data_IF_863732879945
#
_entry.id   IF_863732879945
#
_cell.length_a   1.000
_cell.length_b   1.000
_cell.length_c   1.000
_cell.angle_alpha   90.00
_cell.angle_beta   90.00
_cell.angle_gamma   90.00
#
_symmetry.space_group_name_H-M   'P 1'
#
loop_
_entity.id
_entity.type
_entity.pdbx_description
1 polymer ?
#
# COMPACT_ATOMS: atom_id res chain seq x y z
N UNK A 1 60.52 -23.33 19.28
CA UNK A 1 59.54 -24.11 18.30
C UNK A 1 58.12 -23.81 18.19
N UNK A 2 57.63 -23.37 17.31
CA UNK A 2 56.40 -22.68 16.75
C UNK A 2 55.76 -21.55 17.40
N UNK A 3 56.02 -20.64 16.97
CA UNK A 3 55.61 -19.73 15.80
C UNK A 3 54.16 -20.17 14.81
N UNK A 4 53.27 -18.99 15.37
CA UNK A 4 51.78 -19.02 14.81
C UNK A 4 51.79 -17.73 14.47
N UNK A 5 52.22 -17.29 12.99
CA UNK A 5 51.49 -16.68 12.00
C UNK A 5 50.26 -16.91 11.92
N UNK A 6 49.21 -16.04 11.51
CA UNK A 6 48.07 -16.48 10.37
C UNK A 6 47.37 -14.95 10.38
N UNK A 7 47.03 -15.13 8.99
CA UNK A 7 47.00 -14.13 7.89
C UNK A 7 45.85 -12.56 7.30
N UNK A 8 46.13 -11.87 6.65
CA UNK A 8 45.37 -10.26 7.25
C UNK A 8 44.19 -10.67 5.98
N UNK A 9 43.17 -10.08 6.85
CA UNK A 9 41.35 -10.21 6.04
C UNK A 9 41.72 -9.34 4.78
N UNK A 10 41.47 -10.55 3.73
CA UNK A 10 41.79 -9.72 2.20
C UNK A 10 40.08 -8.72 1.71
N UNK A 11 40.42 -7.46 1.97
CA UNK A 11 39.72 -7.04 1.15
C UNK A 11 38.75 -6.68 -0.52
N UNK A 12 37.75 -7.48 -0.47
CA UNK A 12 37.11 -7.60 -1.31
C UNK A 12 36.59 -6.27 -2.21
N UNK A 13 37.26 -5.80 -3.29
CA UNK A 13 37.01 -4.74 -4.12
C UNK A 13 35.86 -4.94 -4.88
N UNK A 14 34.65 -4.37 -4.04
CA UNK A 14 32.95 -4.15 -5.25
C UNK A 14 33.66 -3.36 -6.36
N UNK A 15 33.83 -3.91 -7.58
CA UNK A 15 33.31 -2.92 -9.04
C UNK A 15 32.26 -2.59 -9.28
N UNK A 16 32.44 -1.37 -9.12
CA UNK A 16 31.16 -0.36 -10.06
C UNK A 16 31.13 -0.64 -11.17
N UNK A 17 29.59 -1.34 -11.69
CA UNK A 17 29.56 -1.40 -13.15
C UNK A 17 28.79 0.27 -13.07
N UNK A 18 29.15 0.57 -14.67
CA UNK A 18 28.76 1.94 -15.40
C UNK A 18 27.02 1.71 -15.56
N UNK A 19 26.46 2.22 -15.03
CA UNK A 19 24.78 2.86 -15.63
C UNK A 19 25.27 3.22 -17.38
N UNK A 20 24.67 2.76 -18.18
CA UNK A 20 24.60 3.53 -19.40
C UNK A 20 23.62 4.66 -19.60
N UNK A 21 23.83 5.70 -20.13
CA UNK A 21 23.03 6.52 -20.25
C UNK A 21 21.78 6.09 -21.52
N UNK A 22 20.40 6.20 -21.19
CA UNK A 22 20.01 6.24 -22.72
C UNK A 22 19.62 7.97 -23.00
N UNK A 23 19.50 8.17 -24.38
CA UNK A 23 18.64 9.12 -24.57
C UNK A 23 17.56 9.60 -24.67
N UNK A 24 16.98 10.54 -24.51
CA UNK A 24 15.13 10.82 -24.29
C UNK A 24 15.24 10.97 -26.00
N UNK A 25 14.04 10.33 -26.76
CA UNK A 25 13.15 10.60 -27.85
C UNK A 25 12.25 11.40 -27.80
N UNK A 26 13.13 12.70 -28.53
CA UNK A 26 11.48 13.75 -28.43
C UNK A 26 10.34 13.37 -29.44
N UNK A 27 9.45 13.99 -29.00
CA UNK A 27 8.12 13.38 -29.28
C UNK A 27 7.61 14.67 -30.00
N UNK A 28 7.83 15.06 -31.55
CA UNK A 28 7.26 16.70 -32.23
C UNK A 28 6.33 16.66 -32.37
N UNK A 29 5.39 17.28 -31.83
CA UNK A 29 3.69 17.32 -32.06
C UNK A 29 4.08 18.67 -32.78
N UNK A 30 3.40 18.53 -34.03
CA UNK A 30 3.26 19.40 -35.42
C UNK A 30 1.89 19.43 -35.96
N UNK A 31 0.71 20.57 -35.43
CA UNK A 31 -0.25 20.72 -36.14
C UNK A 31 0.12 21.26 -37.82
N UNK A 32 -1.09 20.96 -38.77
CA UNK A 32 -1.32 21.33 -39.19
C UNK A 32 -2.80 21.35 -40.10
N UNK A 33 -3.17 23.01 -40.10
CA UNK A 33 -4.45 23.18 -39.97
C UNK A 33 -4.91 23.63 -41.63
N UNK A 34 -6.38 23.37 -41.81
CA UNK A 34 -7.18 23.80 -42.80
C UNK A 34 -7.66 22.91 -44.02
N UNK A 35 -9.23 23.58 -44.39
CA UNK A 35 -10.20 23.58 -45.48
C UNK A 35 -10.11 22.84 -46.27
N UNK A 36 -11.47 22.38 -46.13
CA UNK A 36 -12.44 23.00 -47.15
C UNK A 36 -14.10 22.03 -46.75
N UNK A 37 -14.69 22.92 -46.45
CA UNK A 37 -16.42 22.87 -47.20
C UNK A 37 -16.71 22.36 -47.68
N UNK A 38 -18.36 22.14 -47.04
CA UNK A 38 -19.36 22.31 -48.05
C UNK A 38 -20.14 21.13 -48.16
N UNK A 39 -21.37 20.94 -48.01
CA UNK A 39 -22.80 20.52 -48.48
C UNK A 39 -22.77 19.50 -49.17
N UNK A 40 -23.97 18.38 -49.09
CA UNK A 40 -25.29 18.73 -49.00
C UNK A 40 -26.15 17.22 -48.75
N UNK A 41 -27.32 17.71 -47.87
CA UNK A 41 -27.81 16.64 -47.42
C UNK A 41 -28.84 16.14 -48.97
N UNK A 42 -29.58 15.19 -48.75
CA UNK A 42 -30.50 14.82 -49.03
C UNK A 42 -31.26 13.72 -50.26
N UNK A 43 -32.01 12.72 -49.75
CA UNK A 43 -33.05 11.88 -50.61
C UNK A 43 -33.03 10.89 -51.37
N UNK A 44 -33.67 10.15 -50.94
CA UNK A 44 -34.41 8.78 -51.42
C UNK A 44 -34.49 8.75 -52.78
N UNK A 45 -34.25 7.53 -53.38
CA UNK A 45 -35.87 6.74 -54.16
C UNK A 45 -35.47 5.29 -53.87
N UNK A 46 -36.47 4.58 -53.89
CA UNK A 46 -36.34 3.08 -54.12
C UNK A 46 -36.54 2.77 -55.39
N UNK A 47 -36.58 1.55 -56.42
CA UNK A 47 -37.10 0.94 -57.76
C UNK A 47 -36.49 -0.62 -57.41
N UNK A 48 -37.68 -1.17 -57.57
CA UNK A 48 -37.79 -3.00 -57.81
C UNK A 48 -37.67 -3.07 -58.91
N UNK A 49 -36.84 -4.61 -58.35
CA UNK A 49 -36.06 -5.74 -59.66
C UNK A 49 -37.04 -6.90 -59.92
N UNK A 50 -37.56 -7.08 -61.01
CA UNK A 50 -37.77 -8.25 -61.87
C UNK A 50 -37.05 -9.04 -62.11
N UNK A 51 -37.90 -10.40 -62.32
CA UNK A 51 -36.76 -11.74 -62.15
C UNK A 51 -36.24 -12.25 -63.64
N UNK A 52 -35.18 -13.49 -63.29
CA UNK A 52 -34.45 -14.40 -63.79
C UNK A 52 -32.86 -13.99 -64.74
N UNK A 53 -32.26 -15.11 -65.04
CA UNK A 53 -31.90 -15.91 -63.97
C UNK A 53 -30.75 -16.40 -64.89
N UNK A 54 -29.63 -17.03 -63.67
CA UNK A 54 -28.63 -17.66 -63.75
C UNK A 54 -27.16 -17.69 -63.34
N UNK A 55 -26.79 -17.77 -62.68
CA UNK A 55 -25.31 -18.76 -62.58
C UNK A 55 -24.67 -19.09 -61.48
N UNK A 56 -24.52 -20.38 -61.07
CA UNK A 56 -23.83 -21.12 -59.97
C UNK A 56 -21.98 -20.05 -59.45
N UNK A 57 -21.85 -19.91 -58.25
CA UNK A 57 -21.24 -20.26 -57.49
C UNK A 57 -21.45 -20.37 -55.74
N UNK A 58 -20.90 -21.58 -55.42
CA UNK A 58 -20.82 -21.36 -53.84
C UNK A 58 -20.52 -20.61 -52.85
N UNK A 59 -21.25 -19.88 -52.08
CA UNK A 59 -21.02 -19.13 -51.00
C UNK A 59 -21.07 -20.12 -49.71
N UNK A 60 -20.02 -20.35 -48.92
CA UNK A 60 -19.91 -20.74 -47.61
C UNK A 60 -20.71 -20.30 -46.16
N UNK A 61 -21.10 -21.52 -45.53
CA UNK A 61 -22.16 -21.46 -44.90
C UNK A 61 -21.94 -20.70 -43.85
N UNK A 62 -22.08 -19.72 -44.08
CA UNK A 62 -22.61 -18.43 -42.61
C UNK A 62 -23.51 -18.41 -41.36
N UNK A 63 -24.45 -19.75 -41.49
CA UNK A 63 -25.04 -19.89 -40.73
C UNK A 63 -24.53 -21.28 -39.95
N UNK A 64 -23.85 -21.88 -40.49
CA UNK A 64 -23.04 -22.90 -39.23
C UNK A 64 -22.04 -22.31 -38.48
N UNK A 65 -21.47 -21.30 -38.67
CA UNK A 65 -20.36 -21.09 -37.36
C UNK A 65 -20.88 -20.70 -36.28
N UNK A 66 -22.08 -19.74 -36.32
CA UNK A 66 -22.37 -19.50 -35.42
C UNK A 66 -23.10 -20.27 -34.74
N UNK A 67 -23.15 -21.00 -35.49
CA UNK A 67 -24.24 -22.63 -34.38
C UNK A 67 -22.58 -23.05 -33.85
N UNK A 68 -21.39 -23.60 -34.46
CA UNK A 68 -20.32 -24.58 -34.49
C UNK A 68 -19.91 -24.01 -33.03
N UNK A 69 -20.01 -22.52 -32.85
CA UNK A 69 -19.37 -21.74 -31.41
C UNK A 69 -20.09 -21.80 -29.98
N UNK A 70 -22.03 -21.85 -30.66
CA UNK A 70 -22.90 -21.87 -29.32
C UNK A 70 -22.73 -23.21 -28.98
N UNK A 71 -22.38 -24.65 -29.89
CA UNK A 71 -22.26 -26.28 -29.08
C UNK A 71 -20.56 -25.84 -28.57
N UNK A 72 -19.96 -25.10 -28.79
CA UNK A 72 -18.80 -25.12 -27.93
C UNK A 72 -18.49 -24.50 -26.67
N UNK A 73 -19.66 -23.61 -25.95
CA UNK A 73 -19.53 -22.77 -24.70
C UNK A 73 -21.34 -23.24 -24.18
N UNK A 74 -20.64 -24.40 -23.54
CA UNK A 74 -21.49 -25.24 -22.55
C UNK A 74 -21.43 -25.30 -21.08
N UNK A 75 -21.38 -23.83 -20.27
CA UNK A 75 -21.29 -23.92 -19.21
C UNK A 75 -22.40 -24.83 -18.22
N UNK A 76 -23.33 -25.01 -18.35
CA UNK A 76 -24.39 -25.83 -18.06
C UNK A 76 -24.18 -27.42 -18.15
N UNK A 77 -23.67 -28.44 -19.28
CA UNK A 77 -23.49 -29.59 -19.13
C UNK A 77 -22.01 -29.45 -18.35
N UNK A 78 -21.07 -28.82 -18.56
CA UNK A 78 -19.64 -28.91 -18.02
C UNK A 78 -20.41 -28.91 -16.14
N UNK A 79 -21.04 -28.19 -16.00
CA UNK A 79 -21.53 -28.20 -14.66
C UNK A 79 -22.06 -29.24 -14.09
N UNK A 80 -23.62 -29.49 -14.86
CA UNK A 80 -24.63 -31.11 -14.40
C UNK A 80 -23.22 -32.53 -14.29
N UNK A 81 -21.42 -32.43 -15.38
CA UNK A 81 -20.87 -33.36 -15.16
C UNK A 81 -20.21 -33.36 -14.26
N UNK A 82 -19.53 -32.11 -13.54
CA UNK A 82 -19.00 -31.86 -12.19
C UNK A 82 -19.86 -32.04 -10.83
N UNK A 83 -21.24 -31.45 -10.99
CA UNK A 83 -22.74 -31.96 -10.03
C UNK A 83 -22.40 -33.52 -10.08
N UNK A 84 -22.73 -34.18 -10.87
CA UNK A 84 -22.73 -35.59 -11.02
C UNK A 84 -21.47 -36.22 -10.51
N UNK A 85 -20.16 -35.73 -10.79
CA UNK A 85 -19.05 -36.59 -9.94
C UNK A 85 -18.93 -36.28 -8.90
N UNK A 86 -18.99 -35.30 -7.79
CA UNK A 86 -19.30 -34.69 -6.89
C UNK A 86 -20.09 -35.40 -5.91
N UNK A 87 -21.46 -35.87 -6.59
CA UNK A 87 -22.24 -36.55 -5.46
C UNK A 87 -22.11 -37.77 -5.71
N UNK A 88 -21.08 -38.35 -6.64
CA UNK A 88 -21.05 -39.82 -6.72
C UNK A 88 -19.54 -40.07 -5.83
N UNK A 89 -19.33 -39.38 -4.51
CA UNK A 89 -18.02 -39.01 -3.69
C UNK A 89 -18.94 -39.13 -2.47
N UNK A 90 -18.14 -39.84 -2.03
CA UNK A 90 -19.09 -40.33 -0.18
C UNK A 90 -18.17 -38.83 0.46
N UNK A 91 -17.09 -38.48 0.71
CA UNK A 91 -15.97 -37.65 0.91
C UNK A 91 -15.29 -36.84 0.92
N UNK A 92 -14.44 -35.85 1.40
CA UNK A 92 -13.84 -34.35 0.79
C UNK A 92 -12.37 -35.09 -0.01
N UNK A 93 -12.18 -36.13 0.37
CA UNK A 93 -10.60 -36.99 -0.44
C UNK A 93 -11.37 -37.35 -1.27
N UNK A 94 -12.33 -38.45 -1.53
CA UNK A 94 -12.95 -38.75 -2.93
C UNK A 94 -12.86 -37.62 -4.06
N UNK A 95 -13.55 -36.33 -3.08
CA UNK A 95 -14.07 -35.27 -3.78
C UNK A 95 -12.43 -34.81 -4.72
N UNK A 96 -11.83 -35.03 -3.55
CA UNK A 96 -10.38 -34.46 -4.27
C UNK A 96 -9.45 -35.29 -5.38
N UNK A 97 -10.34 -36.74 -5.17
CA UNK A 97 -9.30 -37.61 -6.49
C UNK A 97 -10.21 -37.30 -7.83
N UNK A 98 -11.38 -37.09 -7.44
CA UNK A 98 -12.60 -37.05 -8.66
C UNK A 98 -12.09 -35.43 -9.57
N UNK A 99 -12.12 -34.43 -8.68
CA UNK A 99 -11.59 -33.27 -9.38
C UNK A 99 -10.00 -33.24 -10.15
N UNK A 100 -9.03 -34.14 -9.49
CA UNK A 100 -7.60 -34.11 -10.13
C UNK A 100 -7.80 -35.33 -11.29
N UNK A 101 -8.47 -36.06 -11.04
CA UNK A 101 -8.80 -36.96 -12.85
C UNK A 101 -9.54 -36.15 -13.69
N UNK A 102 -10.77 -35.90 -13.40
CA UNK A 102 -11.64 -35.36 -14.13
C UNK A 102 -11.18 -34.39 -15.18
N UNK A 103 -10.12 -33.37 -14.57
CA UNK A 103 -9.27 -32.18 -15.61
C UNK A 103 -8.72 -32.69 -16.39
N UNK A 104 -8.80 -34.03 -16.64
CA UNK A 104 -8.29 -34.69 -18.44
C UNK A 104 -9.26 -34.90 -18.94
N UNK A 105 -10.68 -35.15 -18.36
CA UNK A 105 -11.56 -35.27 -19.59
C UNK A 105 -12.94 -33.49 -19.39
N UNK A 106 -12.63 -32.65 -18.63
CA UNK A 106 -13.73 -31.56 -18.36
C UNK A 106 -12.39 -30.77 -18.88
N UNK A 107 -13.16 -29.75 -19.28
CA UNK A 107 -12.08 -28.69 -19.65
C UNK A 107 -12.11 -27.57 -18.63
N UNK A 108 -11.19 -27.69 -17.87
CA UNK A 108 -10.99 -26.76 -16.30
C UNK A 108 -10.25 -25.29 -17.25
N UNK A 109 -9.45 -25.37 -18.19
CA UNK A 109 -9.61 -24.13 -19.42
C UNK A 109 -10.08 -23.34 -19.25
N UNK A 110 -11.24 -23.66 -19.73
CA UNK A 110 -12.72 -23.18 -20.38
C UNK A 110 -13.65 -22.35 -19.44
N UNK A 111 -13.51 -23.60 -18.37
CA UNK A 111 -14.73 -23.62 -17.34
C UNK A 111 -13.99 -23.12 -15.83
N UNK A 112 -12.89 -22.99 -15.73
CA UNK A 112 -12.47 -22.76 -14.39
C UNK A 112 -13.19 -21.67 -13.61
N UNK A 113 -13.72 -20.66 -14.08
CA UNK A 113 -14.71 -19.76 -13.08
C UNK A 113 -15.81 -20.52 -12.90
N UNK A 114 -16.91 -21.44 -13.61
CA UNK A 114 -18.01 -22.41 -13.56
C UNK A 114 -17.57 -23.64 -12.44
N UNK A 115 -16.36 -23.63 -12.43
CA UNK A 115 -16.22 -25.04 -11.71
C UNK A 115 -15.84 -24.33 -10.06
N UNK A 116 -15.34 -23.37 -9.87
CA UNK A 116 -15.32 -22.07 -8.72
C UNK A 116 -16.28 -21.64 -8.03
N UNK A 117 -17.46 -21.12 -9.09
CA UNK A 117 -18.81 -21.61 -8.20
C UNK A 117 -19.70 -23.04 -8.17
N UNK A 118 -19.10 -23.36 -8.43
CA UNK A 118 -19.52 -25.11 -8.03
C UNK A 118 -19.12 -24.97 -6.70
N UNK A 119 -17.53 -24.94 -6.77
CA UNK A 119 -17.36 -25.68 -5.68
C UNK A 119 -17.40 -24.71 -3.94
N UNK A 120 -17.99 -23.51 -4.62
CA UNK A 120 -17.81 -22.38 -3.78
C UNK A 120 -19.71 -22.34 -3.06
N UNK A 121 -20.70 -22.21 -4.33
CA UNK A 121 -22.09 -21.92 -3.96
C UNK A 121 -22.77 -23.37 -4.37
N UNK A 122 -21.88 -24.20 -5.06
CA UNK A 122 -22.81 -25.54 -5.11
C UNK A 122 -23.14 -25.61 -6.37
N UNK A 123 -23.09 -24.33 -7.25
CA UNK A 123 -23.77 -24.62 -8.73
C UNK A 123 -23.31 -23.25 -9.17
N UNK A 124 -23.99 -22.77 -10.48
CA UNK A 124 -23.67 -21.81 -11.43
C UNK A 124 -23.80 -20.18 -10.83
N UNK A 125 -23.22 -19.44 -10.67
CA UNK A 125 -23.78 -18.51 -9.63
C UNK A 125 -24.06 -17.36 -11.20
N UNK A 126 -25.18 -16.59 -10.63
CA UNK A 126 -25.44 -15.37 -11.63
C UNK A 126 -25.43 -14.28 -10.56
N UNK A 127 -25.32 -13.09 -11.82
CA UNK A 127 -25.35 -11.56 -11.20
C UNK A 127 -26.21 -11.35 -10.11
N UNK A 128 -26.08 -11.04 -8.69
CA UNK A 128 -27.03 -11.30 -7.36
C UNK A 128 -26.50 -12.30 -6.56
N UNK A 129 -25.86 -13.52 -7.16
CA UNK A 129 -25.38 -14.31 -5.68
C UNK A 129 -26.40 -14.91 -5.88
N UNK A 130 -27.35 -15.42 -6.77
CA UNK A 130 -28.39 -16.94 -6.74
C UNK A 130 -27.71 -17.71 -7.84
N UNK A 131 -28.12 -18.94 -7.45
CA UNK A 131 -27.87 -19.80 -8.51
C UNK A 131 -28.77 -20.32 -9.75
N UNK A 132 -28.33 -20.51 -10.85
CA UNK A 132 -29.03 -20.55 -12.39
C UNK A 132 -29.96 -21.89 -12.09
N UNK A 133 -30.76 -21.76 -12.87
CA UNK A 133 -31.65 -22.82 -12.31
C UNK A 133 -32.14 -24.07 -13.76
N UNK A 134 -31.27 -23.24 -14.43
CA UNK A 134 -31.16 -24.64 -15.88
C UNK A 134 -31.09 -25.36 -15.62
N UNK A 135 -31.04 -27.14 -15.82
CA UNK A 135 -31.16 -28.33 -16.03
C UNK A 135 -31.81 -28.71 -14.63
N UNK A 136 -31.68 -30.24 -14.84
CA UNK A 136 -32.79 -31.24 -13.71
C UNK A 136 -32.05 -31.33 -12.54
N UNK A 137 -31.00 -30.62 -12.00
CA UNK A 137 -30.03 -30.75 -11.17
C UNK A 137 -29.25 -29.47 -10.71
N UNK A 138 -29.57 -28.41 -10.72
CA UNK A 138 -28.46 -27.29 -11.05
C UNK A 138 -28.05 -26.84 -9.72
N UNK A 139 -28.08 -27.99 -8.80
CA UNK A 139 -27.06 -27.64 -7.38
C UNK A 139 -26.55 -28.73 -6.83
N UNK A 140 -25.34 -28.72 -6.03
CA UNK A 140 -25.20 -29.99 -5.21
C UNK A 140 -24.94 -29.23 -3.43
N UNK A 141 -24.47 -30.20 -2.80
CA UNK A 141 -24.84 -29.63 -1.37
C UNK A 141 -23.29 -30.03 -1.11
N UNK A 142 -22.35 -30.60 -2.10
CA UNK A 142 -21.18 -31.19 -1.99
C UNK A 142 -20.22 -29.52 -2.42
N UNK A 143 -20.45 -29.11 -1.48
CA UNK A 143 -19.63 -27.23 -1.52
C UNK A 143 -19.54 -26.67 -0.47
N UNK A 144 -19.03 -25.54 -0.78
CA UNK A 144 -18.41 -24.90 0.74
C UNK A 144 -19.52 -24.29 1.34
N UNK A 145 -20.59 -23.73 0.66
CA UNK A 145 -21.96 -23.01 1.42
C UNK A 145 -22.47 -24.17 1.96
N UNK A 146 -22.50 -25.40 1.94
CA UNK A 146 -23.20 -26.31 2.09
C UNK A 146 -22.30 -26.88 3.49
N UNK A 147 -21.35 -26.41 3.48
CA UNK A 147 -20.01 -27.51 4.55
C UNK A 147 -20.45 -26.74 5.91
N UNK A 148 -20.18 -26.91 7.31
CA UNK A 148 -20.22 -26.46 8.55
C UNK A 148 -19.06 -25.11 8.53
N UNK A 149 -19.67 -24.18 9.24
CA UNK A 149 -18.87 -22.70 9.75
C UNK A 149 -17.20 -23.04 10.09
N UNK A 150 -17.64 -24.21 11.27
CA UNK A 150 -16.34 -24.56 11.91
C UNK A 150 -14.67 -24.33 11.16
N UNK A 151 -14.02 -23.62 11.89
CA UNK A 151 -12.40 -24.04 11.14
C UNK A 151 -11.93 -25.18 10.84
N UNK A 152 -12.36 -26.24 10.97
CA UNK A 152 -11.74 -27.39 10.69
C UNK A 152 -12.15 -27.81 9.59
N UNK A 153 -14.14 -27.99 9.52
CA UNK A 153 -14.16 -28.16 7.92
C UNK A 153 -13.81 -26.82 6.76
N UNK A 154 -13.86 -25.89 7.19
CA UNK A 154 -13.15 -24.43 6.11
C UNK A 154 -11.81 -25.47 6.13
N UNK A 155 -11.08 -25.70 7.19
CA UNK A 155 -9.39 -26.12 6.28
C UNK A 155 -9.25 -27.26 5.32
N UNK A 156 -10.56 -28.19 5.89
CA UNK A 156 -10.95 -29.14 5.22
C UNK A 156 -11.21 -29.21 3.62
N UNK A 157 -11.90 -28.05 3.56
CA UNK A 157 -12.78 -28.13 2.18
C UNK A 157 -11.44 -26.89 1.09
N UNK A 158 -10.58 -26.22 2.58
CA UNK A 158 -9.18 -25.39 1.80
C UNK A 158 -8.35 -26.43 0.71
N UNK A 159 -8.07 -27.87 1.38
CA UNK A 159 -7.08 -28.77 0.75
C UNK A 159 -7.75 -28.91 -0.53
N UNK A 160 -9.03 -28.77 -0.89
CA UNK A 160 -9.36 -29.29 -2.08
C UNK A 160 -9.02 -28.30 -3.00
N UNK A 161 -8.98 -27.16 -2.62
CA UNK A 161 -8.54 -25.70 -3.77
C UNK A 161 -6.98 -25.76 -3.60
N UNK A 162 -6.29 -26.10 -2.87
CA UNK A 162 -5.22 -26.18 -2.88
C UNK A 162 -4.20 -27.12 -3.44
N UNK A 163 -4.97 -28.21 -3.75
CA UNK A 163 -4.88 -29.59 -4.45
C UNK A 163 -4.89 -29.58 -5.85
N UNK A 164 -6.29 -28.85 -6.11
CA UNK A 164 -6.62 -28.57 -7.47
C UNK A 164 -5.75 -27.28 -8.34
N UNK A 165 -5.36 -26.21 -7.31
CA UNK A 165 -4.33 -25.21 -7.92
C UNK A 165 -3.40 -25.88 -8.17
N UNK A 166 -2.23 -26.71 -7.06
CA UNK A 166 -1.13 -27.17 -7.61
C UNK A 166 -1.04 -28.09 -8.99
N UNK A 167 -1.90 -28.67 -9.11
CA UNK A 167 -2.44 -29.35 -10.46
C UNK A 167 -2.18 -28.59 -11.92
N UNK A 168 -3.42 -28.01 -11.39
CA UNK A 168 -4.05 -27.17 -12.52
C UNK A 168 -3.44 -25.61 -12.52
N UNK A 169 -2.23 -25.26 -12.43
CA UNK A 169 -2.04 -23.65 -12.02
C UNK A 169 -2.20 -22.77 -13.10
N UNK A 170 -3.22 -23.07 -14.01
CA UNK A 170 -3.76 -21.52 -14.69
C UNK A 170 -5.09 -21.30 -14.01
N UNK A 171 -5.15 -22.49 -13.47
CA UNK A 171 -6.70 -21.78 -12.40
C UNK A 171 -6.01 -21.00 -11.50
N UNK A 172 -5.05 -20.56 -10.93
CA UNK A 172 -4.91 -19.79 -9.77
C UNK A 172 -5.43 -18.38 -10.15
N UNK A 173 -4.88 -18.00 -11.61
CA UNK A 173 -5.24 -16.41 -11.99
C UNK A 173 -6.93 -16.08 -12.38
N UNK A 174 -7.36 -17.32 -12.87
CA UNK A 174 -9.10 -17.54 -12.83
C UNK A 174 -9.60 -17.66 -11.57
N UNK A 175 -9.17 -18.24 -10.45
CA UNK A 175 -9.70 -18.14 -8.80
C UNK A 175 -9.39 -16.45 -8.39
N UNK A 176 -8.10 -16.21 -8.48
CA UNK A 176 -8.13 -14.87 -8.49
C UNK A 176 -9.75 -13.66 -9.34
N UNK A 177 -9.82 -13.81 -10.39
CA UNK A 177 -10.89 -12.89 -10.91
C UNK A 177 -12.06 -13.50 -10.54
N UNK A 178 -12.07 -14.56 -10.73
CA UNK A 178 -13.47 -15.24 -9.97
C UNK A 178 -13.48 -14.53 -8.25
N UNK A 179 -13.07 -14.88 -7.83
CA UNK A 179 -13.12 -14.44 -6.00
C UNK A 179 -13.39 -13.35 -6.11
N UNK A 180 -12.99 -12.06 -7.43
CA UNK A 180 -13.72 -10.53 -7.55
C UNK A 180 -15.10 -10.80 -7.72
N UNK A 181 -15.01 -11.48 -8.21
CA UNK A 181 -17.16 -11.39 -8.95
C UNK A 181 -18.04 -11.97 -7.77
N UNK A 182 -17.48 -13.33 -7.28
CA UNK A 182 -18.39 -13.70 -6.17
C UNK A 182 -18.40 -12.56 -4.81
N UNK A 183 -17.08 -11.92 -4.74
CA UNK A 183 -16.86 -10.98 -3.44
C UNK A 183 -17.92 -9.70 -3.61
N UNK A 184 -18.49 -9.24 -5.22
CA UNK A 184 -19.50 -8.39 -5.44
C UNK A 184 -20.92 -8.97 -4.92
N UNK A 185 -20.87 -10.06 -4.80
CA UNK A 185 -22.31 -10.95 -4.72
C UNK A 185 -22.79 -11.20 -3.51
N UNK A 186 -21.54 -10.88 -2.35
CA UNK A 186 -21.86 -11.55 -0.89
C UNK A 186 -23.64 -10.98 -0.51
N UNK A 187 -23.82 -9.69 -1.07
CA UNK A 187 -25.41 -9.35 -0.56
C UNK A 187 -26.33 -9.89 -0.94
N UNK A 188 -26.31 -11.16 -1.78
CA UNK A 188 -27.22 -12.09 -2.24
C UNK A 188 -27.04 -13.31 -1.18
N UNK A 189 -26.15 -13.54 -0.63
CA UNK A 189 -25.60 -15.14 -0.20
C UNK A 189 -26.36 -14.52 1.76
N UNK A 190 -26.48 -15.51 2.50
CA UNK A 190 -26.89 -16.18 3.32
C UNK A 190 -26.04 -15.47 4.48
N UNK A 191 -26.31 -15.09 6.14
CA UNK A 191 -25.08 -14.49 7.04
C UNK A 191 -24.14 -15.64 7.18
N UNK A 192 -24.53 -16.79 6.97
CA UNK A 192 -23.74 -17.64 7.06
C UNK A 192 -23.04 -18.36 6.06
N UNK A 193 -23.21 -17.94 4.71
CA UNK A 193 -22.46 -18.21 4.01
C UNK A 193 -21.22 -17.07 3.45
N UNK A 194 -21.89 -15.86 3.51
CA UNK A 194 -20.83 -14.57 4.35
C UNK A 194 -19.68 -15.37 5.15
N UNK A 195 -20.00 -15.84 6.33
CA UNK A 195 -18.84 -16.33 6.92
C UNK A 195 -18.71 -17.12 6.90
N UNK A 196 -18.46 -18.41 5.79
CA UNK A 196 -18.21 -19.04 5.56
C UNK A 196 -17.08 -18.90 4.18
N UNK A 197 -17.72 -17.78 3.69
CA UNK A 197 -16.58 -17.42 2.42
C UNK A 197 -15.36 -16.30 2.76
N UNK A 198 -15.89 -15.66 3.76
CA UNK A 198 -14.90 -14.59 5.17
C UNK A 198 -13.71 -15.50 5.38
N UNK A 199 -14.22 -16.65 5.86
CA UNK A 199 -12.91 -17.45 6.62
C UNK A 199 -12.02 -18.22 5.29
N UNK A 200 -12.65 -19.04 4.74
CA UNK A 200 -12.13 -19.93 3.51
C UNK A 200 -11.39 -18.41 2.54
N UNK A 201 -11.64 -16.80 2.43
CA UNK A 201 -10.94 -15.98 1.74
C UNK A 201 -9.80 -16.04 2.62
N UNK A 202 -10.25 -15.68 3.72
CA UNK A 202 -8.68 -15.55 5.01
C UNK A 202 -7.75 -16.54 4.96
N UNK A 203 -8.19 -17.73 4.75
CA UNK A 203 -7.61 -18.97 4.37
C UNK A 203 -6.49 -19.05 3.16
N UNK A 204 -7.17 -18.91 2.08
CA UNK A 204 -6.91 -18.48 0.93
C UNK A 204 -5.94 -17.37 0.91
N UNK A 205 -5.84 -16.33 1.70
CA UNK A 205 -4.86 -14.99 1.87
C UNK A 205 -3.81 -15.87 2.55
N UNK A 206 -4.14 -16.65 3.51
CA UNK A 206 -2.87 -17.25 4.32
C UNK A 206 -1.74 -18.07 3.39
N UNK A 207 -2.33 -18.77 2.73
CA UNK A 207 -1.59 -20.05 1.74
C UNK A 207 -0.95 -19.51 0.13
N UNK A 208 -1.66 -17.80 0.14
CA UNK A 208 -1.14 -17.00 -0.91
C UNK A 208 -2.18 -17.87 -2.17
N UNK A 209 -3.03 -17.98 -2.32
CA UNK A 209 -3.87 -18.69 -3.45
C UNK A 209 -4.94 -17.36 -3.83
N UNK A 210 -5.14 -16.50 -2.37
CA UNK A 210 -5.21 -15.34 -2.93
C UNK A 210 -4.68 -14.62 -2.92
N UNK A 211 -4.54 -13.20 -3.42
CA UNK A 211 -3.93 -12.20 -3.21
C UNK A 211 -4.56 -10.95 -2.57
N UNK A 212 -4.25 -10.12 -1.54
CA UNK A 212 -5.36 -9.61 -0.77
C UNK A 212 -6.41 -8.56 -1.36
N UNK A 213 -5.66 -7.89 -2.49
CA UNK A 213 -6.28 -7.18 -3.70
C UNK A 213 -7.31 -7.37 -4.00
N UNK A 214 -7.93 -8.67 -3.94
CA UNK A 214 -9.47 -9.19 -4.79
C UNK A 214 -10.36 -8.74 -3.30
N UNK A 215 -10.06 -8.32 -2.51
CA UNK A 215 -10.96 -7.45 -1.18
C UNK A 215 -11.44 -6.33 -1.33
N UNK A 216 -10.67 -4.91 -2.68
CA UNK A 216 -10.83 -3.98 -2.75
C UNK A 216 -12.07 -4.01 -3.29
N UNK A 217 -12.76 -4.51 -4.30
CA UNK A 217 -14.13 -4.80 -5.01
C UNK A 217 -15.17 -5.00 -3.85
N UNK A 218 -14.83 -4.43 -2.40
CA UNK A 218 -15.91 -5.10 -1.59
C UNK A 218 -15.97 -3.19 -1.01
N UNK A 219 -15.17 -2.46 -1.46
CA UNK A 219 -15.59 -0.56 -1.87
C UNK A 219 -16.49 -0.54 -2.83
N UNK A 220 -17.74 -1.04 -2.47
CA UNK A 220 -18.91 -1.09 -3.39
C UNK A 220 -19.97 -0.61 -2.77
N UNK A 221 -20.34 0.74 -3.24
CA UNK A 221 -21.49 1.40 -2.20
C UNK A 221 -22.29 0.90 -1.71
N UNK A 222 -22.74 -0.36 -2.62
CA UNK A 222 -24.06 -1.37 -2.03
C UNK A 222 -23.65 -2.19 -0.89
N UNK A 223 -22.56 -2.21 -0.71
CA UNK A 223 -22.06 -3.11 0.24
C UNK A 223 -21.43 -2.37 1.74
N UNK A 224 -20.98 -1.06 0.96
CA UNK A 224 -20.36 0.21 2.50
C UNK A 224 -21.81 0.14 3.16
N UNK A 225 -23.04 0.59 2.17
CA UNK A 225 -24.18 1.58 2.82
C UNK A 225 -24.49 0.43 3.85
N UNK A 226 -24.72 -0.50 3.75
CA UNK A 226 -25.37 -1.82 4.22
C UNK A 226 -24.64 -2.28 5.52
N UNK A 227 -23.18 -1.82 5.59
CA UNK A 227 -21.99 -2.42 6.44
C UNK A 227 -21.60 -3.70 6.16
N UNK A 228 -22.25 -4.28 5.10
CA UNK A 228 -21.56 -5.84 4.56
C UNK A 228 -20.11 -5.65 4.23
N UNK A 229 -19.69 -4.79 3.69
CA UNK A 229 -18.47 -4.92 3.41
C UNK A 229 -17.03 -5.09 4.15
N UNK A 230 -17.62 -4.05 5.89
CA UNK A 230 -16.76 -4.18 7.27
C UNK A 230 -17.24 -5.47 7.66
N UNK A 231 -18.04 -5.81 7.85
CA UNK A 231 -18.33 -7.25 8.29
C UNK A 231 -17.54 -8.14 7.99
N UNK A 232 -17.96 -8.94 6.49
CA UNK A 232 -16.91 -9.45 5.95
C UNK A 232 -15.34 -8.94 6.24
N UNK A 233 -15.01 -7.66 5.82
CA UNK A 233 -13.60 -7.74 5.98
C UNK A 233 -12.96 -7.61 7.73
N UNK A 234 -14.22 -7.98 8.22
CA UNK A 234 -13.60 -8.02 10.00
C UNK A 234 -13.35 -9.64 10.48
N UNK A 235 -14.55 -10.42 9.47
CA UNK A 235 -14.20 -11.68 9.62
C UNK A 235 -13.12 -12.16 8.72
N UNK A 236 -12.95 -11.49 7.53
CA UNK A 236 -11.08 -12.28 7.26
C UNK A 236 -10.07 -12.10 8.11
N UNK A 237 -10.11 -10.82 8.37
CA UNK A 237 -8.64 -10.37 9.37
C UNK A 237 -8.60 -11.04 10.62
N UNK A 238 -9.75 -11.27 11.28
CA UNK A 238 -10.48 -11.89 12.24
C UNK A 238 -9.29 -12.91 12.65
N UNK A 239 -9.83 -14.13 10.89
CA UNK A 239 -9.13 -15.64 11.03
C UNK A 239 -7.82 -15.41 10.32
N UNK A 240 -7.39 -14.52 9.87
CA UNK A 240 -6.21 -14.52 8.77
C UNK A 240 -5.20 -14.43 10.34
N UNK A 241 -5.77 -13.85 11.05
CA UNK A 241 -4.57 -13.45 12.61
C UNK A 241 -4.59 -14.48 13.25
N UNK A 242 -5.61 -15.26 13.39
CA UNK A 242 -5.75 -16.49 14.22
C UNK A 242 -5.19 -17.48 13.17
N UNK A 243 -4.96 -17.94 12.65
CA UNK A 243 -4.37 -18.70 11.49
C UNK A 243 -2.71 -18.39 11.43
N UNK A 244 -2.38 -16.91 11.38
CA UNK A 244 -1.00 -16.68 11.04
C UNK A 244 -0.41 -15.34 11.92
N UNK A 245 -1.52 -14.78 12.84
CA UNK A 245 -0.59 -13.47 14.09
C UNK A 245 -0.96 -12.15 13.24
N UNK A 246 -0.57 -11.51 13.89
CA UNK A 246 -0.63 -9.95 13.87
C UNK A 246 0.74 -9.39 12.64
N UNK A 247 1.67 -9.81 13.03
CA UNK A 247 2.66 -9.20 11.67
C UNK A 247 2.48 -9.90 10.35
N UNK A 248 2.09 -10.98 10.02
CA UNK A 248 1.71 -11.51 8.89
C UNK A 248 0.53 -11.12 8.21
N UNK A 249 -0.34 -10.17 9.13
CA UNK A 249 -1.78 -9.91 8.49
C UNK A 249 -1.54 -8.60 8.07
N UNK A 250 -0.22 -7.63 8.92
CA UNK A 250 -0.35 -6.09 8.56
C UNK A 250 0.43 -6.29 7.50
N UNK A 251 1.38 -7.33 7.22
CA UNK A 251 2.34 -7.61 6.12
C UNK A 251 1.43 -7.58 4.56
N UNK A 252 0.68 -8.48 4.89
CA UNK A 252 -0.67 -8.67 4.25
C UNK A 252 -1.33 -7.21 3.26
N UNK A 253 -2.28 -6.77 4.11
CA UNK A 253 -2.91 -5.31 4.21
C UNK A 253 -2.01 -4.39 3.74
N UNK A 254 -0.56 -3.83 3.36
CA UNK A 254 0.34 -3.56 3.28
C UNK A 254 0.47 -3.82 1.94
N UNK A 255 0.74 -4.88 1.43
CA UNK A 255 0.54 -5.62 0.37
C UNK A 255 -0.21 -5.59 -0.81
N UNK A 256 -1.25 -5.46 -0.24
CA UNK A 256 -2.55 -5.28 -0.41
C UNK A 256 -2.67 -3.79 -0.97
N UNK A 257 -2.38 -2.96 -0.38
CA UNK A 257 -2.91 -1.44 -0.07
C UNK A 257 -3.85 -1.43 0.31
N UNK A 258 -4.33 -2.18 1.11
CA UNK A 258 -5.75 -2.05 2.37
C UNK A 258 -5.78 -1.29 3.46
N UNK A 259 -4.10 -1.10 3.76
CA UNK A 259 -4.13 -0.36 5.14
C UNK A 259 -4.49 1.24 4.66
N UNK A 260 -4.35 2.17 3.59
CA UNK A 260 -4.57 3.14 3.29
C UNK A 260 -5.96 3.49 3.08
N UNK A 261 -6.86 1.93 2.64
CA UNK A 261 -8.27 2.37 2.22
C UNK A 261 -9.52 2.01 3.27
N UNK A 262 -9.19 1.65 4.68
CA UNK A 262 -9.68 0.89 5.93
C UNK A 262 -11.19 1.88 5.52
N UNK A 263 -10.78 2.59 5.70
CA UNK A 263 -12.41 4.07 5.89
C UNK A 263 -13.37 4.22 4.87
N UNK A 264 -12.78 3.88 3.43
CA UNK A 264 -13.45 3.52 2.37
C UNK A 264 -14.79 2.26 2.97
N UNK A 265 -14.36 1.34 3.55
CA UNK A 265 -15.04 -0.31 3.62
C UNK A 265 -16.33 0.49 4.70
N UNK A 266 -16.19 1.41 5.45
CA UNK A 266 -17.05 1.87 6.28
C UNK A 266 -18.32 2.64 5.97
N UNK A 267 -19.52 2.59 6.33
CA UNK A 267 -20.55 2.98 6.10
C UNK A 267 -20.53 4.72 5.89
N UNK A 268 -21.08 5.19 5.07
CA UNK A 268 -20.75 6.40 4.46
C UNK A 268 -20.90 7.06 5.43
N UNK A 269 -22.40 7.22 6.58
CA UNK A 269 -22.61 7.98 8.47
C UNK A 269 -21.83 7.50 9.14
N UNK A 270 -21.17 6.43 8.95
CA UNK A 270 -19.77 5.98 10.01
C UNK A 270 -18.67 5.91 10.02
N UNK A 271 -18.23 6.75 8.73
CA UNK A 271 -16.68 6.95 8.52
C UNK A 271 -15.69 7.90 8.99
N UNK A 272 -15.70 7.43 10.10
CA UNK A 272 -14.88 8.29 11.21
C UNK A 272 -13.77 7.62 11.80
N UNK A 273 -13.16 8.02 12.70
CA UNK A 273 -11.54 7.22 13.36
C UNK A 273 -12.49 6.09 14.88
N UNK A 274 -13.04 7.30 15.60
CA UNK A 274 -13.38 6.61 16.24
C UNK A 274 -14.43 5.00 16.64
N UNK A 275 -15.17 5.30 15.38
CA UNK A 275 -15.98 4.23 14.90
C UNK A 275 -15.28 3.16 14.08
N UNK A 276 -13.84 3.14 13.40
CA UNK A 276 -13.14 2.34 12.80
C UNK A 276 -12.22 1.96 14.60
N UNK A 277 -11.78 2.46 15.21
CA UNK A 277 -11.41 2.21 16.26
C UNK A 277 -12.04 0.84 17.13
N UNK A 278 -12.88 1.24 17.32
CA UNK A 278 -14.36 0.55 17.75
C UNK A 278 -14.30 -0.66 17.33
N UNK A 279 -14.61 -0.57 16.18
CA UNK A 279 -14.91 -1.96 15.81
C UNK A 279 -13.76 -2.76 15.45
N UNK A 280 -12.82 -2.36 15.23
CA UNK A 280 -11.20 -2.80 15.20
C UNK A 280 -10.74 -3.60 16.56
N UNK A 281 -11.20 -3.04 17.09
CA UNK A 281 -10.50 -3.06 19.07
C UNK A 281 -11.55 -4.23 19.75
N UNK A 282 -13.03 -4.41 19.29
CA UNK A 282 -13.44 -4.92 19.29
C UNK A 282 -13.25 -6.66 19.07
N UNK A 283 -12.95 -6.69 17.61
CA UNK A 283 -12.45 -8.10 17.40
C UNK A 283 -11.16 -8.18 17.78
N UNK A 284 -10.23 -7.74 18.51
CA UNK A 284 -8.97 -7.57 19.02
C UNK A 284 -8.47 -7.21 17.78
N UNK A 285 -8.39 -6.61 16.68
CA UNK A 285 -7.73 -6.23 15.51
C UNK A 285 -7.09 -5.05 15.87
N UNK A 286 -6.35 -4.55 17.54
CA UNK A 286 -6.07 -3.20 17.38
C UNK A 286 -5.00 -2.22 16.91
N UNK A 287 -3.82 -3.50 16.49
CA UNK A 287 -2.95 -3.53 15.73
C UNK A 287 -3.38 -3.06 14.14
N UNK A 288 -4.76 -3.62 13.49
CA UNK A 288 -4.41 -3.10 12.41
C UNK A 288 -5.19 -1.37 12.55
N UNK A 289 -6.01 -1.23 13.44
CA UNK A 289 -5.88 0.51 13.80
C UNK A 289 -4.54 1.23 14.03
N UNK A 290 -3.57 0.75 14.83
CA UNK A 290 -2.58 1.45 14.86
C UNK A 290 -1.95 1.21 13.23
N UNK A 291 -1.72 0.45 12.79
CA UNK A 291 -1.75 0.60 11.37
C UNK A 291 -2.18 1.59 10.69
N UNK A 292 -3.35 1.81 10.49
CA UNK A 292 -4.31 3.07 10.65
C UNK A 292 -3.66 4.62 10.37
N UNK A 293 -3.50 4.28 11.70
CA UNK A 293 -2.66 5.75 12.58
C UNK A 293 -1.76 5.57 11.89
N UNK A 294 -0.72 4.92 12.03
CA UNK A 294 0.92 5.35 11.71
C UNK A 294 0.59 5.56 10.22
N UNK A 295 0.27 5.62 9.06
CA UNK A 295 0.29 5.48 8.07
C UNK A 295 -0.80 7.34 8.16
N UNK A 296 -1.72 7.55 8.66
CA UNK A 296 -2.62 8.80 8.50
C UNK A 296 -1.77 9.79 9.10
N UNK A 297 -0.28 9.66 9.87
CA UNK A 297 0.11 9.89 10.66
C UNK A 297 1.68 10.45 9.51
N UNK A 298 2.08 9.47 9.31
CA UNK A 298 2.83 9.30 7.70
C UNK A 298 2.65 10.30 6.48
N UNK A 299 1.48 10.25 6.25
CA UNK A 299 0.64 11.05 5.07
C UNK A 299 0.71 12.65 5.63
N UNK A 300 0.32 13.00 6.42
CA UNK A 300 0.19 14.25 7.18
C UNK A 300 1.29 14.80 7.08
N UNK A 301 2.56 13.81 7.64
CA UNK A 301 4.42 14.52 7.38
C UNK A 301 4.17 14.91 5.97
N UNK A 302 3.99 13.60 4.89
CA UNK A 302 4.45 14.35 3.77
C UNK A 302 4.00 15.20 3.20
N UNK A 303 2.46 15.43 3.63
CA UNK A 303 1.71 16.74 3.16
C UNK A 303 2.14 18.11 3.29
N UNK A 304 3.03 17.79 5.09
CA UNK A 304 3.42 19.20 5.13
C UNK A 304 5.08 19.22 4.83
N UNK A 305 5.78 18.35 4.56
CA UNK A 305 7.37 18.31 4.13
C UNK A 305 6.50 18.99 2.60
N UNK A 306 5.55 18.63 1.31
CA UNK A 306 5.37 19.49 0.54
C UNK A 306 4.92 20.86 0.70
N UNK A 307 3.97 20.85 1.40
CA UNK A 307 3.68 22.31 1.77
C UNK A 307 4.86 23.13 1.58
N UNK A 308 5.72 22.93 2.73
CA UNK A 308 6.85 23.58 3.26
C UNK A 308 7.86 24.15 1.92
N UNK A 309 7.83 22.56 0.49
CA UNK A 309 9.01 22.85 -0.71
C UNK A 309 8.45 23.77 -1.30
N UNK A 310 7.19 23.63 -1.30
CA UNK A 310 5.96 24.70 -2.50
C UNK A 310 5.65 26.21 -1.82
N UNK A 311 5.82 26.33 -0.06
CA UNK A 311 5.90 27.84 0.01
C UNK A 311 7.38 28.50 -0.18
N UNK A 312 8.56 27.27 0.26
CA UNK A 312 9.74 28.06 0.29
C UNK A 312 10.15 28.18 -1.17
N UNK A 313 9.88 27.79 -2.52
CA UNK A 313 9.19 27.21 -3.84
C UNK A 313 9.03 28.88 -4.06
N UNK A 314 7.96 29.28 -3.67
CA UNK A 314 7.21 30.03 -4.10
C UNK A 314 7.44 31.47 -3.35
N UNK A 315 8.93 31.45 -2.73
CA UNK A 315 9.59 32.52 -2.19
C UNK A 315 8.32 33.15 -0.73
N UNK A 316 7.20 32.83 -0.28
CA UNK A 316 6.48 33.54 0.50
C UNK A 316 7.72 33.83 1.93
N UNK A 317 7.21 34.63 2.43
CA UNK A 317 8.26 35.24 3.44
C UNK A 317 7.66 34.09 4.77
N UNK A 318 9.07 33.81 5.33
CA UNK A 318 9.46 33.00 6.55
C UNK A 318 7.91 33.08 7.36
N UNK A 319 7.74 34.52 7.99
CA UNK A 319 6.12 34.37 8.56
C UNK A 319 4.99 33.83 7.73
N UNK A 320 4.89 33.83 6.73
CA UNK A 320 3.34 32.94 6.06
C UNK A 320 3.81 31.69 6.22
N UNK A 321 5.07 30.80 6.07
CA UNK A 321 5.86 29.66 6.22
C UNK A 321 5.65 29.01 7.57
N UNK A 322 5.71 29.92 7.92
CA UNK A 322 5.30 29.66 9.68
C UNK A 322 3.61 29.95 10.20
N UNK A 323 3.12 29.92 9.51
CA UNK A 323 0.91 30.02 10.00
C UNK A 323 0.75 29.08 8.78
N UNK A 324 1.22 28.84 7.46
CA UNK A 324 0.98 27.50 7.15
C UNK A 324 1.48 26.20 7.16
N UNK A 325 2.37 26.52 8.11
CA UNK A 325 3.10 25.03 8.85
C UNK A 325 2.45 24.84 10.51
N UNK A 326 2.16 26.53 10.74
CA UNK A 326 1.62 25.87 12.21
C UNK A 326 -0.09 25.52 12.19
N UNK A 327 -0.75 25.62 10.99
CA UNK A 327 -1.98 25.63 10.97
C UNK A 327 -2.01 24.12 10.10
N UNK A 328 -1.36 23.80 9.60
CA UNK A 328 -1.44 22.39 9.01
C UNK A 328 -0.71 21.19 10.01
N UNK A 329 0.16 21.37 11.04
CA UNK A 329 0.63 20.66 12.07
C UNK A 329 -0.63 20.65 13.09
N UNK A 330 -1.28 21.76 13.49
CA UNK A 330 -2.21 21.42 14.23
C UNK A 330 -3.40 20.79 13.79
N UNK A 331 -3.97 21.39 12.48
CA UNK A 331 -4.99 20.48 12.02
C UNK A 331 -5.05 18.71 12.14
N UNK A 332 -3.50 18.48 11.38
CA UNK A 332 -2.93 16.58 11.51
C UNK A 332 -2.22 16.47 12.88
N UNK A 333 -2.57 16.91 13.82
CA UNK A 333 -1.49 16.26 15.14
C UNK A 333 -0.56 16.42 15.11
N UNK A 334 0.29 16.96 14.50
CA UNK A 334 1.43 16.63 13.85
C UNK A 334 2.43 17.22 15.25
N UNK A 335 3.40 16.59 16.23
CA UNK A 335 4.02 17.18 17.72
C UNK A 335 5.10 18.07 16.51
N UNK A 336 5.21 18.97 17.46
CA UNK A 336 6.15 20.27 17.37
C UNK A 336 7.65 19.49 17.53
N UNK A 337 8.13 18.60 17.85
CA UNK A 337 9.68 17.89 17.76
C UNK A 337 9.72 16.93 16.21
N UNK A 338 8.65 16.32 15.72
CA UNK A 338 8.56 16.10 14.54
C UNK A 338 8.77 16.97 13.76
N UNK A 339 7.92 18.35 13.53
CA UNK A 339 7.85 19.15 12.92
C UNK A 339 9.41 20.16 12.57
N UNK A 340 9.77 19.85 13.73
CA UNK A 340 11.05 20.73 13.77
C UNK A 340 12.33 20.17 12.39
N UNK A 341 11.87 18.37 12.88
CA UNK A 341 12.70 17.45 12.01
C UNK A 341 12.61 17.46 10.84
N UNK A 342 10.99 17.87 9.96
CA UNK A 342 10.54 17.76 9.04
C UNK A 342 11.33 19.07 8.38
N UNK A 343 11.09 20.54 9.01
CA UNK A 343 11.88 21.65 8.97
C UNK A 343 13.44 21.56 8.51
N UNK A 344 14.29 20.65 9.37
CA UNK A 344 15.53 20.76 8.62
C UNK A 344 16.05 19.57 7.90
N UNK A 345 14.77 18.70 7.54
CA UNK A 345 15.08 17.63 6.54
C UNK A 345 14.63 18.65 4.74
N UNK A 346 14.02 19.32 5.14
CA UNK A 346 13.16 19.65 3.94
C UNK A 346 14.27 20.74 4.00
N UNK A 347 14.34 21.97 4.34
CA UNK A 347 15.83 22.85 4.15
C UNK A 347 17.00 22.79 3.96
N UNK A 348 17.78 21.57 4.59
CA UNK A 348 18.94 20.77 4.01
C UNK A 348 18.97 20.44 3.06
N UNK A 349 17.49 19.99 2.23
CA UNK A 349 17.41 19.20 1.01
C UNK A 349 17.46 20.13 -0.47
N UNK A 350 16.88 21.47 0.08
CA UNK A 350 16.80 22.28 -1.20
C UNK A 350 17.72 22.95 -1.47
N UNK A 351 19.22 22.48 -1.01
CA UNK A 351 20.73 23.02 -1.04
C UNK A 351 21.60 22.41 -1.83
N UNK A 352 22.14 22.92 -2.62
CA UNK A 352 23.17 21.99 -3.43
C UNK A 352 24.51 21.99 -3.35
N UNK A 353 24.97 21.31 -2.13
CA UNK A 353 26.28 21.67 -1.34
C UNK A 353 27.26 21.16 -1.90
N UNK A 354 28.35 22.23 -1.75
CA UNK A 354 29.74 21.98 -2.31
C UNK A 354 30.61 20.98 -1.42
N UNK A 355 31.22 20.37 -2.20
CA UNK A 355 31.97 18.87 -1.95
C UNK A 355 33.21 19.27 -0.90
N UNK A 356 33.75 20.45 -0.91
CA UNK A 356 34.98 20.64 0.18
C UNK A 356 34.57 21.22 1.23
N UNK A 357 34.74 20.53 2.43
CA UNK A 357 34.79 20.90 4.01
C UNK A 357 34.49 21.89 4.24
N UNK A 358 35.80 22.81 3.83
CA UNK A 358 35.72 24.43 4.38
C UNK A 358 34.50 25.31 3.77
N UNK A 359 34.61 24.71 2.41
CA UNK A 359 33.17 25.76 1.56
C UNK A 359 32.24 25.46 2.03
N UNK A 360 31.29 24.12 2.49
CA UNK A 360 29.93 23.66 2.71
C UNK A 360 30.10 24.03 4.09
N UNK A 361 30.93 24.37 4.77
CA UNK A 361 30.84 24.42 6.57
C UNK A 361 29.70 25.80 6.24
N UNK A 362 31.00 27.08 5.67
CA UNK A 362 30.59 28.67 5.24
C UNK A 362 29.35 28.32 4.41
N UNK A 363 29.26 27.29 3.51
CA UNK A 363 27.41 28.02 2.36
C UNK A 363 26.32 27.39 3.13
N UNK A 364 26.49 26.24 4.61
CA UNK A 364 25.54 25.65 5.18
C UNK A 364 25.05 27.09 6.52
N UNK A 365 26.27 27.93 6.76
CA UNK A 365 25.75 29.03 7.60
C UNK A 365 24.94 29.87 7.04
N UNK A 366 25.77 30.61 6.19
CA UNK A 366 24.49 31.19 5.06
C UNK A 366 23.05 31.26 4.99
N UNK A 367 23.34 29.45 4.53
CA UNK A 367 21.52 28.52 4.37
C UNK A 367 20.70 28.70 5.37
N UNK A 368 21.80 28.09 6.48
CA UNK A 368 20.65 28.15 7.55
C UNK A 368 20.59 29.42 8.46
N UNK A 369 20.46 30.43 8.36
CA UNK A 369 20.81 32.14 8.61
C UNK A 369 19.55 32.75 8.21
N UNK A 370 18.69 32.19 6.53
CA UNK A 370 17.72 32.66 6.30
C UNK A 370 16.55 31.94 6.57
N UNK A 371 16.83 31.01 7.09
CA UNK A 371 15.68 30.29 8.12
C UNK A 371 15.64 29.49 9.81
N UNK A 372 16.68 30.85 10.27
CA UNK A 372 16.51 30.81 11.94
C UNK A 372 15.24 31.19 12.44
N UNK A 373 14.54 31.85 12.04
CA UNK A 373 13.24 32.12 12.40
C UNK A 373 11.91 31.32 12.40
N UNK A 374 12.13 30.63 11.20
CA UNK A 374 11.98 29.55 10.74
C UNK A 374 11.63 28.35 12.03
N UNK A 375 13.00 28.45 12.29
CA UNK A 375 13.20 26.75 13.13
C UNK A 375 13.12 27.42 15.25
N UNK A 376 13.29 28.70 14.94
CA UNK A 376 12.48 29.35 16.53
C UNK A 376 11.24 29.23 16.79
N UNK A 377 10.53 29.77 15.70
CA UNK A 377 8.48 29.56 15.83
C UNK A 377 9.10 27.70 15.90
N UNK A 378 9.50 26.51 15.90
CA UNK A 378 9.23 24.95 16.06
C UNK A 378 10.20 24.62 17.38
N UNK A 379 11.06 25.69 17.87
CA UNK A 379 11.67 24.73 19.14
C UNK A 379 11.33 25.78 20.46
N UNK A 380 10.22 25.53 20.47
CA UNK A 380 9.17 26.50 21.96
C UNK A 380 9.43 25.49 22.97
N UNK A 381 9.84 24.78 22.97
CA UNK A 381 10.62 23.31 24.48
C UNK A 381 11.42 22.39 24.25
N UNK A 382 12.40 22.34 25.31
CA UNK A 382 13.18 21.30 25.43
C UNK A 382 13.37 19.98 24.45
N UNK A 383 11.99 19.44 24.26
CA UNK A 383 11.89 18.18 23.51
C UNK A 383 12.47 18.55 21.55
N UNK A 384 11.93 19.57 21.46
CA UNK A 384 11.75 20.18 20.31
C UNK A 384 13.25 20.78 20.01
N UNK A 385 13.93 21.78 20.67
CA UNK A 385 14.97 21.74 20.56
C UNK A 385 16.57 20.68 20.64
N UNK A 386 16.00 19.82 21.80
CA UNK A 386 16.65 18.51 21.61
C UNK A 386 16.46 17.39 20.42
N UNK A 387 15.08 17.01 19.73
CA UNK A 387 15.38 16.97 18.49
C UNK A 387 15.91 17.64 17.49
N UNK A 388 16.22 18.79 17.05
CA UNK A 388 16.73 19.73 16.73
C UNK A 388 17.83 18.91 16.06
N UNK A 389 19.25 19.70 17.75
CA UNK A 389 20.14 19.02 17.90
C UNK A 389 20.69 17.72 17.66
N UNK A 390 19.87 17.06 17.57
CA UNK A 390 19.99 15.10 17.63
C UNK A 390 19.95 15.34 15.69
N UNK A 391 18.96 15.76 15.35
CA UNK A 391 19.08 16.08 13.55
C UNK A 391 20.67 16.31 13.13
N UNK A 392 20.64 17.43 13.44
CA UNK A 392 21.91 18.10 13.36
C UNK A 392 22.98 17.32 13.18
N UNK A 393 23.16 16.25 14.59
CA UNK A 393 24.45 15.75 15.16
C UNK A 393 24.79 14.61 13.99
N UNK A 394 23.33 14.16 13.58
CA UNK A 394 22.89 12.73 12.45
C UNK A 394 23.17 13.38 11.08
N UNK A 395 23.06 14.87 10.45
CA UNK A 395 23.29 14.53 9.23
C UNK A 395 24.62 15.30 9.32
N UNK A 396 25.34 16.12 10.07
CA UNK A 396 26.40 15.98 10.09
C UNK A 396 27.67 15.13 9.80
N UNK A 397 26.95 13.90 10.64
CA UNK A 397 27.50 12.39 10.78
C UNK A 397 27.45 11.90 9.47
N UNK A 398 26.13 11.91 8.79
CA UNK A 398 25.84 10.63 7.60
C UNK A 398 26.66 11.72 6.65
N UNK A 399 26.88 13.02 6.84
CA UNK A 399 27.71 13.67 5.64
C UNK A 399 28.65 14.11 5.91
N UNK A 400 30.16 13.24 5.45
CA UNK A 400 31.62 13.57 5.98
C UNK A 400 31.71 14.73 5.72
N UNK A 401 31.43 15.72 4.86
CA UNK A 401 31.61 17.05 4.29
C UNK A 401 31.15 18.14 5.42
N UNK A 402 30.23 17.77 6.55
CA UNK A 402 29.61 18.42 7.31
C UNK A 402 30.21 18.43 8.76
N UNK A 403 30.91 17.63 8.92
CA UNK A 403 31.87 17.03 10.18
C UNK A 403 32.14 18.32 11.46
N UNK A 404 33.28 19.30 10.45
CA UNK A 404 33.37 20.73 10.93
C UNK A 404 32.24 21.65 11.16
N UNK A 405 31.18 21.56 10.64
CA UNK A 405 30.02 22.20 10.20
C UNK A 405 29.22 21.91 11.60
N UNK A 406 29.15 21.32 12.73
CA UNK A 406 28.32 20.59 13.33
C UNK A 406 28.60 22.10 14.18
N UNK A 407 29.52 21.86 15.19
CA UNK A 407 29.32 22.96 16.23
C UNK A 407 29.82 24.80 15.51
N UNK A 408 29.81 25.04 14.20
CA UNK A 408 29.22 25.77 13.80
C UNK A 408 27.78 26.63 13.66
N UNK A 409 27.18 25.21 13.71
CA UNK A 409 25.75 25.22 13.19
C UNK A 409 25.23 25.67 14.93
N UNK A 410 25.13 24.58 15.63
CA UNK A 410 25.06 24.88 17.03
C UNK A 410 25.17 26.04 17.54
N UNK A 411 26.25 26.80 17.54
CA UNK A 411 26.42 28.28 17.58
C UNK A 411 25.23 29.13 16.68
N UNK A 412 25.25 29.29 15.83
CA UNK A 412 24.66 29.65 14.82
C UNK A 412 22.89 29.72 15.97
N UNK A 413 22.87 28.37 16.33
CA UNK A 413 21.43 28.36 16.55
C UNK A 413 21.24 29.21 17.95
N UNK A 414 22.45 28.51 18.57
CA UNK A 414 22.45 29.25 19.96
C UNK A 414 22.40 30.85 19.99
N UNK A 415 23.15 31.59 19.04
CA UNK A 415 22.68 33.28 18.73
C UNK A 415 22.04 33.57 18.36
N UNK A 416 20.99 32.69 17.48
CA UNK A 416 19.71 33.07 17.24
C UNK A 416 18.61 32.66 17.92
N UNK A 417 18.64 32.29 19.15
CA UNK A 417 17.79 32.16 20.13
C UNK A 417 16.55 30.66 19.94
N UNK A 418 17.30 29.84 18.70
CA UNK A 418 16.99 28.44 17.96
C UNK A 418 17.02 27.41 19.18
N UNK A 419 18.28 27.38 19.80
CA UNK A 419 17.91 26.91 21.02
C UNK A 419 18.74 27.54 21.96
N UNK A 420 18.34 26.93 23.22
CA UNK A 420 18.71 27.46 24.49
C UNK A 420 20.19 27.14 24.76
N UNK A 421 20.81 27.52 25.97
CA UNK A 421 21.96 26.63 26.52
C UNK A 421 21.64 25.54 27.50
N UNK A 422 20.41 25.10 28.24
CA UNK A 422 20.49 24.05 28.91
C UNK A 422 20.10 22.94 28.06
N UNK A 423 19.70 23.31 26.61
CA UNK A 423 19.30 21.90 25.68
C UNK A 423 20.70 21.62 25.17
N UNK A 424 21.91 22.22 24.80
CA UNK A 424 22.99 22.13 24.79
C UNK A 424 23.79 21.47 26.14
N UNK A 425 23.67 22.11 26.82
CA UNK A 425 24.33 21.46 27.94
C UNK A 425 23.56 20.05 28.25
N UNK A 426 22.22 19.36 27.93
CA UNK A 426 21.73 18.36 28.15
C UNK A 426 22.15 17.56 27.32
N UNK A 427 22.20 18.31 25.83
CA UNK A 427 22.70 17.30 24.96
C UNK A 427 24.56 16.87 25.03
N UNK A 428 25.17 17.54 25.39
CA UNK A 428 26.73 17.38 25.69
C UNK A 428 26.78 16.41 26.99
N UNK A 429 25.87 16.13 27.62
CA UNK A 429 25.87 15.49 29.01
C UNK A 429 25.62 13.89 28.48
N UNK A 430 24.47 14.30 27.86
CA UNK A 430 23.56 12.76 28.21
C UNK A 430 22.89 12.93 26.82
N UNK A 431 22.40 13.81 26.12
CA UNK A 431 21.33 13.91 25.17
C UNK A 431 21.67 13.48 23.82
N UNK A 432 22.72 13.14 23.30
CA UNK A 432 23.50 13.05 22.40
C UNK A 432 23.54 11.55 21.51
N UNK A 433 23.14 11.78 20.05
CA UNK A 433 23.28 10.20 19.88
C UNK A 433 24.49 9.77 19.68
N UNK A 434 24.76 8.01 19.38
CA UNK A 434 25.49 7.13 19.39
C UNK A 434 26.70 8.03 18.19
N UNK A 435 25.68 8.39 17.06
CA UNK A 435 26.40 8.76 15.68
C UNK A 435 27.31 10.01 15.91
N UNK A 436 28.54 9.13 15.38
CA UNK A 436 29.59 10.33 16.13
C UNK A 436 29.88 11.06 16.63
N UNK A 437 29.45 10.27 18.65
CA UNK A 437 29.13 11.13 19.67
C UNK A 437 31.13 11.71 19.96
N UNK A 438 31.83 10.72 19.89
CA UNK A 438 33.55 11.27 20.13
C UNK A 438 34.25 12.11 19.06
N UNK A 439 33.39 13.12 18.44
CA UNK A 439 34.08 13.45 17.26
C UNK A 439 33.29 15.30 17.84
N UNK A 440 32.09 15.07 17.81
CA UNK A 440 31.20 16.14 17.94
C UNK A 440 31.35 16.63 19.94
N UNK A 441 31.36 15.64 20.55
CA UNK A 441 31.74 15.97 21.99
C UNK A 441 33.58 16.50 22.18
N UNK A 442 33.98 16.07 21.40
CA UNK A 442 35.36 17.11 21.56
C UNK A 442 35.41 18.33 20.80
N UNK A 443 34.50 18.28 19.40
CA UNK A 443 34.41 19.58 18.69
C UNK A 443 33.40 20.55 19.60
N UNK A 444 32.79 20.39 20.71
CA UNK A 444 31.69 21.04 21.30
C UNK A 444 32.38 21.45 22.82
N UNK A 445 33.66 20.85 23.10
CA UNK A 445 34.18 21.09 24.51
C UNK A 445 34.52 22.65 25.09
N UNK A 446 35.57 23.19 24.02
CA UNK A 446 35.55 24.60 24.33
C UNK A 446 34.16 25.63 24.07
N UNK A 447 33.16 25.34 23.59
CA UNK A 447 32.05 26.01 23.39
C UNK A 447 31.36 25.83 25.05
N UNK A 448 31.43 24.57 25.31
CA UNK A 448 30.68 24.18 26.39
C UNK A 448 31.02 24.34 27.71
N UNK A 449 32.59 24.67 27.57
CA UNK A 449 33.27 25.61 28.71
C UNK A 449 32.79 27.23 28.91
N UNK A 450 33.16 27.61 27.50
CA UNK A 450 32.58 28.79 27.58
C UNK A 450 31.15 29.04 28.25
N UNK A 451 29.92 28.39 27.95
CA UNK A 451 28.81 28.73 28.26
C UNK A 451 29.09 28.64 29.83
N UNK A 452 29.26 27.48 30.53
CA UNK A 452 29.29 27.30 31.59
C UNK A 452 30.20 28.32 32.68
N UNK A 453 31.68 28.79 31.59
CA UNK A 453 32.27 29.85 32.84
C UNK A 453 31.47 31.42 32.06
N UNK A 454 30.54 31.27 31.60
CA UNK A 454 29.78 33.10 31.21
C UNK A 454 29.02 33.11 32.46
N UNK A 455 28.32 31.87 33.09
CA UNK A 455 27.08 31.64 33.63
C UNK A 455 27.55 31.94 35.21
N UNK A 456 29.18 31.34 34.98
CA UNK A 456 29.94 31.48 36.66
C UNK A 456 30.41 32.76 36.86
N UNK A 457 30.36 34.01 35.60
CA UNK A 457 31.16 35.05 35.94
C UNK A 457 29.99 36.14 36.28
N UNK A 458 28.51 35.86 35.83
CA UNK A 458 27.44 36.63 35.65
C UNK A 458 26.53 36.51 37.17
N UNK A 459 26.65 35.22 37.80
CA UNK A 459 26.04 35.12 39.20
C UNK A 459 27.18 35.37 40.15
N UNK A 460 28.31 35.63 40.23
CA UNK A 460 29.59 36.37 40.88
C UNK A 460 29.62 37.92 40.72
N UNK A 461 28.54 38.64 40.14
CA UNK A 461 28.39 40.05 39.51
C UNK A 461 27.22 40.56 40.49
N UNK A 462 26.12 39.36 40.85
CA UNK A 462 24.84 39.46 41.56
C UNK A 462 25.28 39.54 43.10
N UNK A 463 26.45 39.10 44.19
CA UNK A 463 26.69 38.63 44.93
C UNK A 463 27.38 39.79 45.76
N UNK A 464 27.72 40.91 45.04
CA UNK A 464 28.89 42.03 45.80
C UNK A 464 28.01 43.78 45.69
#
# INVERSE_FOLDING_TARGET
MKMVQDEPIETKKIQSAKQKTIDPIQEKAGDEIDQQDTKKRGKTSKKQVGPSPGKSSTEPNVMNAENDEREKNDPTGFRDAVIAGLEAAEDLEQISKYLDSAGNKLDYRRYGEVLFDILIAGGLLVPGGSIAQDGEKPRTDRCLFAASEDMESMRNHEQIFMRLMRRYKYLEKMFEEEMKKILIFIKGFTPLERIKLARMTALWMVNGSIPPQVLHVLNNEHLTKDGLALEFLLEVFTVFKQEKGNAPLVAALRKGGLDTRLMEFLPMNKRNEDYLKTVLVEKGLGDVFKLHMNQASQEAKRELTQLLIDDINDNKTIKDIIADVKEMSAKSNIPEHEVVGLIWSTVMSLAEWNKKEELVAEQAMKHLRTYTQLFEAFTTTDRSEMALLLKVQEFCYENMNFMKAFSKIVLLFYKTEVVTEDSILKWYKEGHSNKGKMHFIEQMKKFIEWLQNAEEESESEEED
#
